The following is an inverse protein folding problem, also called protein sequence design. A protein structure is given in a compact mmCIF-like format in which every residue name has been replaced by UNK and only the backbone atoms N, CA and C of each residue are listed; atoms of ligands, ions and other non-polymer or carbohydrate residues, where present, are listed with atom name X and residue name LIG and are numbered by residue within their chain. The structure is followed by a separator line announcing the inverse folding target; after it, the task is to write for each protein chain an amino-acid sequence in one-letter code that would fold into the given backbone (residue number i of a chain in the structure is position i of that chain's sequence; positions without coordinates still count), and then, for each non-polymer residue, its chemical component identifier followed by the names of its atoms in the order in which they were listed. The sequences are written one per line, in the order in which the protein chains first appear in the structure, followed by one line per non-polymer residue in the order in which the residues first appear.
data_IF_032345113685
#
_entry.id   IF_032345113685
#
_cell.length_a   1.000
_cell.length_b   1.000
_cell.length_c   1.000
_cell.angle_alpha   90.00
_cell.angle_beta   90.00
_cell.angle_gamma   90.00
#
_symmetry.space_group_name_H-M   'P 1'
#
loop_
_entity.id
_entity.type
_entity.pdbx_description
1 polymer ?
#
# COMPACT_ATOMS: atom_id res chain seq x y z
N UNK A 1 -7.94 0.90 0.36
CA UNK A 1 -7.53 2.32 -0.37
C UNK A 1 -8.11 3.28 -1.46
N UNK A 2 -8.91 4.27 -0.95
CA UNK A 2 -9.87 5.04 -1.39
C UNK A 2 -9.85 5.62 -2.35
N UNK A 3 -8.58 5.46 -3.00
CA UNK A 3 -8.19 6.85 -4.08
C UNK A 3 -8.71 5.79 -5.23
N UNK A 4 -9.66 7.12 -6.12
CA UNK A 4 -10.08 6.28 -7.50
C UNK A 4 -9.26 6.64 -8.29
N UNK A 5 -8.02 7.40 -8.44
CA UNK A 5 -6.58 7.13 -9.58
C UNK A 5 -6.36 5.74 -9.77
N UNK A 6 -6.17 4.99 -8.39
CA UNK A 6 -5.68 3.62 -8.10
C UNK A 6 -7.41 2.81 -8.24
N UNK A 7 -8.23 2.87 -8.29
CA UNK A 7 -9.36 1.90 -7.85
C UNK A 7 -9.78 1.87 -9.62
N UNK A 8 -9.60 3.26 -10.57
CA UNK A 8 -9.72 3.12 -12.00
C UNK A 8 -8.95 1.75 -12.13
N UNK A 9 -8.47 1.24 -11.39
CA UNK A 9 -7.81 -0.18 -12.00
C UNK A 9 -8.83 -1.17 -11.41
N UNK A 10 -9.33 -2.30 -12.38
CA UNK A 10 -10.21 -3.12 -11.85
C UNK A 10 -9.52 -4.31 -11.08
N UNK A 11 -8.02 -4.04 -11.07
CA UNK A 11 -7.63 -5.17 -10.76
C UNK A 11 -6.85 -5.22 -9.20
N UNK A 12 -6.66 -3.87 -9.04
CA UNK A 12 -6.59 -3.11 -7.95
C UNK A 12 -7.39 -3.33 -6.94
N UNK A 13 -8.70 -2.70 -7.42
CA UNK A 13 -10.35 -2.66 -6.71
C UNK A 13 -10.05 -4.11 -6.28
N UNK A 14 -10.72 -5.04 -7.63
CA UNK A 14 -10.68 -6.44 -6.95
C UNK A 14 -9.91 -6.95 -6.07
N UNK A 15 -8.38 -6.60 -6.01
CA UNK A 15 -7.58 -7.20 -5.07
C UNK A 15 -7.99 -6.47 -3.54
N UNK A 16 -8.33 -5.33 -3.17
CA UNK A 16 -9.24 -4.64 -1.86
C UNK A 16 -10.16 -5.75 -1.55
N UNK A 17 -11.04 -6.28 -2.08
CA UNK A 17 -12.18 -7.25 -1.79
C UNK A 17 -11.64 -8.62 -1.60
N UNK A 18 -10.47 -9.08 -1.77
CA UNK A 18 -9.83 -10.33 -1.80
C UNK A 18 -8.68 -10.48 -0.27
N UNK A 19 -8.54 -9.31 0.36
CA UNK A 19 -7.74 -8.70 1.14
C UNK A 19 -8.61 -8.37 2.37
N UNK A 20 -8.94 -9.11 3.68
CA UNK A 20 -9.41 -8.54 4.43
C UNK A 20 -8.74 -6.95 5.19
N UNK A 21 -9.62 -5.84 5.57
CA UNK A 21 -9.30 -4.54 5.64
C UNK A 21 -8.22 -4.92 6.77
N UNK A 22 -8.14 -5.05 7.75
CA UNK A 22 -7.24 -4.78 9.03
C UNK A 22 -6.00 -5.81 8.55
N UNK A 23 -6.14 -6.91 7.83
CA UNK A 23 -4.71 -7.46 7.91
C UNK A 23 -4.07 -6.77 6.76
N UNK A 24 -5.03 -6.08 5.82
CA UNK A 24 -4.43 -5.17 5.07
C UNK A 24 -3.40 -3.68 5.70
N UNK A 25 -4.40 -3.54 6.50
CA UNK A 25 -3.96 -2.21 7.33
C UNK A 25 -2.44 -2.82 8.07
N UNK A 26 -2.48 -4.18 8.75
CA UNK A 26 -1.63 -4.37 9.25
C UNK A 26 0.13 -4.73 9.00
N UNK A 27 0.20 -5.29 7.52
CA UNK A 27 0.74 -5.14 6.53
C UNK A 27 1.62 -4.29 5.80
N UNK A 28 0.37 -3.14 5.68
CA UNK A 28 1.64 -2.34 5.49
C UNK A 28 1.92 -1.28 6.53
N UNK A 29 1.12 -1.53 7.76
CA UNK A 29 2.31 -1.05 8.65
C UNK A 29 3.66 -1.62 9.23
N UNK A 30 3.46 -2.87 9.05
CA UNK A 30 5.05 -3.90 9.01
C UNK A 30 5.37 -3.44 8.02
N UNK A 31 5.53 -3.19 6.34
CA UNK A 31 5.95 -2.81 5.61
C UNK A 31 6.83 -1.44 6.02
N UNK A 32 5.80 -0.66 6.43
CA UNK A 32 6.17 0.98 6.58
C UNK A 32 7.41 1.23 7.52
N UNK A 33 7.00 0.21 9.20
CA UNK A 33 7.82 0.27 9.86
C UNK A 33 8.81 -0.20 9.81
N UNK A 34 9.02 -1.54 9.37
CA UNK A 34 10.53 -2.10 9.00
C UNK A 34 11.59 -1.28 8.12
N UNK A 35 10.57 -0.60 6.87
CA UNK A 35 11.25 -0.02 5.83
C UNK A 35 12.18 1.70 6.70
N UNK A 36 11.38 1.68 7.50
CA UNK A 36 12.04 2.93 8.12
C UNK A 36 13.23 2.57 9.49
N UNK A 37 13.53 1.57 9.82
CA UNK A 37 14.65 0.90 10.74
C UNK A 37 13.79 0.66 11.74
N UNK A 38 12.65 0.38 11.75
CA UNK A 38 11.54 -0.22 13.30
C UNK A 38 11.59 -1.23 13.59
N UNK A 39 11.49 -1.58 14.95
CA UNK A 39 12.00 -3.38 15.05
C UNK A 39 10.82 -4.75 14.72
N UNK A 40 9.71 -3.84 14.02
CA UNK A 40 8.66 -4.80 13.23
C UNK A 40 9.74 -5.17 11.79
N UNK A 41 9.01 -6.52 11.63
CA UNK A 41 9.12 -7.66 10.30
C UNK A 41 7.92 -7.65 9.31
N UNK A 42 8.38 -6.93 7.88
CA UNK A 42 7.08 -7.15 7.07
C UNK A 42 7.20 -8.87 6.96
N UNK A 43 5.50 -9.34 7.42
CA UNK A 43 5.37 -10.92 7.42
C UNK A 43 4.62 -10.83 5.96
N UNK A 44 4.81 -10.38 4.99
CA UNK A 44 3.30 -11.00 3.74
C UNK A 44 4.31 -11.18 3.01
N UNK A 45 3.85 -11.26 1.86
CA UNK A 45 4.14 -11.88 0.42
C UNK A 45 5.53 -11.27 -0.50
N UNK A 46 6.74 -10.98 -0.44
CA UNK A 46 7.17 -10.12 -1.34
C UNK A 46 6.45 -9.03 -2.52
N UNK A 47 7.27 -8.19 -2.81
CA UNK A 47 6.24 -6.62 -3.52
C UNK A 47 6.09 -7.28 -4.41
N UNK A 48 6.86 -8.26 -5.29
CA UNK A 48 6.43 -8.80 -6.63
C UNK A 48 5.76 -9.44 -6.66
N UNK A 49 5.66 -10.44 -5.69
CA UNK A 49 4.36 -11.52 -5.64
C UNK A 49 2.86 -11.17 -5.15
N UNK A 50 3.07 -9.61 -4.24
CA UNK A 50 1.97 -9.32 -4.11
C UNK A 50 1.43 -8.48 -5.12
N UNK A 51 1.97 -8.08 -5.92
CA UNK A 51 1.48 -7.03 -6.91
C UNK A 51 1.43 -7.41 -8.63
N UNK A 52 2.37 -8.68 -8.90
CA UNK A 52 2.58 -9.11 -10.15
C UNK A 52 1.37 -9.39 -11.12
N UNK A 53 0.30 -9.52 -10.96
CA UNK A 53 -0.93 -9.64 -11.41
C UNK A 53 -1.67 -8.63 -11.44
N UNK A 54 -1.23 -7.75 -10.77
CA UNK A 54 -2.66 -6.39 -11.05
C UNK A 54 -2.12 -5.06 -12.40
N UNK A 55 -1.07 -5.47 -12.86
CA UNK A 55 -0.68 -4.60 -14.02
C UNK A 55 -0.41 -3.55 -13.79
N UNK A 56 0.00 -2.88 -12.35
CA UNK A 56 0.16 -1.47 -12.02
C UNK A 56 1.33 -1.02 -12.69
N UNK A 57 0.78 0.18 -13.40
CA UNK A 57 0.79 1.32 -14.45
C UNK A 57 2.00 2.33 -13.56
N UNK A 58 3.16 2.83 -14.19
CA UNK A 58 3.81 4.31 -13.67
C UNK A 58 2.95 5.12 -12.89
N UNK A 59 2.10 5.75 -13.26
CA UNK A 59 1.30 7.05 -13.19
C UNK A 59 -0.12 6.29 -11.96
N UNK A 60 -0.01 4.93 -12.00
CA UNK A 60 -0.88 4.49 -10.50
C UNK A 60 0.50 4.36 -9.26
N UNK A 61 1.31 3.81 -9.45
CA UNK A 61 2.99 3.97 -8.59
C UNK A 61 3.01 5.27 -8.25
N UNK A 62 3.09 6.60 -9.02
CA UNK A 62 3.12 7.72 -8.98
C UNK A 62 2.24 8.42 -7.88
N UNK A 63 0.72 7.95 -8.34
CA UNK A 63 -0.56 8.19 -7.42
C UNK A 63 -0.30 7.60 -6.13
N UNK A 64 -0.42 6.53 -5.65
CA UNK A 64 0.26 5.78 -4.37
C UNK A 64 1.31 6.56 -3.19
N UNK A 65 2.09 7.09 -4.47
CA UNK A 65 3.34 8.02 -3.83
C UNK A 65 3.25 8.58 -3.16
N UNK A 66 2.13 9.73 -3.90
CA UNK A 66 1.51 10.56 -3.73
C UNK A 66 0.50 10.77 -2.06
N UNK A 67 -0.36 9.93 -2.36
CA UNK A 67 -1.09 9.25 -1.22
C UNK A 67 -0.55 9.38 0.08
N UNK A 68 0.87 8.36 -0.13
CA UNK A 68 2.02 7.93 0.91
C UNK A 68 2.08 9.21 1.88
N UNK A 69 3.01 10.27 0.88
CA UNK A 69 3.36 11.34 1.26
C UNK A 69 2.68 12.83 1.72
N UNK A 70 1.58 12.40 1.37
CA UNK A 70 0.55 13.04 1.93
C UNK A 70 -0.17 12.65 3.24
N UNK A 71 -0.03 11.45 3.53
CA UNK A 71 -0.41 11.16 4.59
C UNK A 71 0.61 10.80 6.07
N UNK A 72 2.01 10.89 5.54
CA UNK A 72 2.92 10.66 5.94
C UNK A 72 3.01 12.55 6.58
N UNK A 73 2.53 13.56 5.82
CA UNK A 73 2.67 15.28 6.18
C UNK A 73 1.65 15.47 6.78
N UNK A 74 0.85 14.46 7.06
CA UNK A 74 -0.75 14.66 7.76
C UNK A 74 -0.41 14.28 9.54
N UNK A 75 0.82 13.92 9.43
CA UNK A 75 1.17 13.32 11.04
C UNK A 75 2.29 14.06 11.50
N UNK A 76 1.41 14.81 12.80
CA UNK A 76 2.20 16.11 13.30
C UNK A 76 3.70 15.42 14.13
N UNK A 77 4.43 16.40 14.11
CA UNK A 77 5.83 16.01 15.03
C UNK A 77 5.07 15.98 16.33
N UNK A 78 6.12 14.63 17.10
CA UNK A 78 5.73 14.20 17.82
C UNK A 78 6.63 15.58 19.16
#
# INVERSE_FOLDING_TARGET
MVDDRLNANPRVDEAHHRVLPPRFKYLVTEMVAEATGGPQRYTGRTMKDAHRDMLITGDEWEAFIDDLHQTAASVPDK
#
